data_IF_390586581412
#
_entry.id   IF_390586581412
#
_cell.length_a   1.000
_cell.length_b   1.000
_cell.length_c   1.000
_cell.angle_alpha   90.00
_cell.angle_beta   90.00
_cell.angle_gamma   90.00
#
_symmetry.space_group_name_H-M   'P 1'
#
loop_
_entity.id
_entity.type
_entity.pdbx_description
1 polymer ?
#
# COMPACT_ATOMS: atom_id res chain seq x y z
N UNK A 1 19.72 -6.65 -36.41
CA UNK A 1 19.56 -5.19 -37.78
C UNK A 1 18.16 -4.96 -37.24
N UNK A 2 18.55 -3.44 -36.80
CA UNK A 2 18.13 -2.32 -36.11
C UNK A 2 16.96 -2.30 -37.31
N UNK A 3 15.51 -2.56 -36.51
CA UNK A 3 14.67 -1.63 -37.24
C UNK A 3 14.46 -0.29 -37.94
N UNK A 4 14.34 -0.15 -39.31
CA UNK A 4 13.78 1.13 -39.69
C UNK A 4 13.18 2.48 -39.15
N UNK A 5 12.37 2.03 -38.12
CA UNK A 5 11.78 2.94 -37.09
C UNK A 5 12.82 3.24 -35.61
N UNK A 6 13.75 2.23 -35.58
CA UNK A 6 14.87 2.60 -34.55
C UNK A 6 15.78 3.82 -35.23
N UNK A 7 16.07 3.48 -36.11
CA UNK A 7 17.00 4.53 -37.03
C UNK A 7 16.62 5.89 -37.22
N UNK A 8 14.84 5.97 -37.12
CA UNK A 8 14.53 7.24 -37.39
C UNK A 8 14.23 7.94 -36.28
N UNK A 9 14.46 7.69 -34.88
CA UNK A 9 14.51 8.21 -33.83
C UNK A 9 15.73 9.28 -33.89
N UNK A 10 15.48 10.41 -33.18
CA UNK A 10 16.44 11.85 -33.53
C UNK A 10 17.14 11.56 -31.97
N UNK A 11 18.18 12.11 -32.21
CA UNK A 11 18.43 12.49 -30.49
C UNK A 11 18.18 12.93 -29.37
N UNK A 12 17.15 13.95 -30.20
CA UNK A 12 16.01 15.01 -29.22
C UNK A 12 14.98 14.34 -29.02
N UNK A 13 14.01 13.04 -29.65
CA UNK A 13 13.08 11.98 -29.47
C UNK A 13 13.92 11.13 -28.27
N UNK A 14 15.01 11.04 -28.35
CA UNK A 14 15.96 10.02 -27.09
C UNK A 14 15.64 10.79 -25.73
N UNK A 15 15.57 11.97 -25.87
CA UNK A 15 15.33 12.83 -24.38
C UNK A 15 13.81 12.27 -23.89
N UNK A 16 13.09 12.12 -24.12
CA UNK A 16 11.54 12.18 -23.79
C UNK A 16 11.23 10.59 -23.96
N UNK A 17 12.25 9.76 -24.14
CA UNK A 17 11.74 8.22 -23.68
C UNK A 17 12.00 8.35 -22.51
N UNK A 18 10.87 7.25 -21.79
CA UNK A 18 10.78 6.72 -20.57
C UNK A 18 11.85 5.66 -20.34
N UNK A 19 12.67 6.47 -19.34
CA UNK A 19 14.07 5.07 -19.44
C UNK A 19 13.20 4.17 -17.96
N UNK A 20 13.10 2.87 -18.61
CA UNK A 20 12.34 1.79 -17.34
C UNK A 20 13.43 1.91 -16.50
N UNK A 21 14.77 1.59 -16.48
CA UNK A 21 16.04 1.85 -15.42
C UNK A 21 16.15 2.96 -14.54
N UNK A 22 15.43 3.83 -14.63
CA UNK A 22 15.88 5.02 -14.30
C UNK A 22 14.58 5.36 -12.91
N UNK A 23 13.74 4.15 -13.19
CA UNK A 23 12.39 4.07 -11.68
C UNK A 23 13.24 3.87 -10.52
N UNK A 24 13.68 5.13 -9.59
CA UNK A 24 14.25 4.23 -8.23
C UNK A 24 13.05 3.60 -7.80
N UNK A 25 13.60 2.75 -6.66
CA UNK A 25 12.91 1.73 -5.75
C UNK A 25 11.69 2.74 -5.21
N UNK A 26 10.27 2.31 -4.93
CA UNK A 26 9.39 3.29 -4.33
C UNK A 26 9.64 2.83 -3.16
N UNK A 27 9.89 4.12 -2.24
CA UNK A 27 9.49 3.49 -0.92
C UNK A 27 7.92 3.18 -0.01
N UNK A 28 7.77 2.26 -0.19
CA UNK A 28 6.49 1.54 0.41
C UNK A 28 6.35 1.16 1.96
N UNK A 29 4.97 2.07 2.63
CA UNK A 29 4.41 1.87 3.96
C UNK A 29 3.17 1.14 3.76
N UNK A 30 3.36 -0.03 4.57
CA UNK A 30 2.22 -0.75 4.74
C UNK A 30 1.61 -0.98 5.86
N UNK A 31 0.85 -0.63 6.35
CA UNK A 31 -0.18 -0.64 7.31
C UNK A 31 -1.25 -1.38 7.71
N UNK A 32 -1.26 -2.16 9.14
CA UNK A 32 -2.30 -2.80 8.97
C UNK A 32 -3.30 -1.63 10.43
N UNK A 33 -4.88 -2.06 9.88
CA UNK A 33 -5.65 -1.21 10.46
C UNK A 33 -6.64 -2.04 11.46
N UNK A 34 -6.92 -3.82 11.40
CA UNK A 34 -7.41 -4.15 12.31
C UNK A 34 -6.42 -5.59 12.72
N UNK A 35 -6.82 -6.24 13.42
CA UNK A 35 -6.32 -7.43 13.78
C UNK A 35 -5.89 -8.84 12.62
N UNK A 36 -7.22 -8.61 11.80
CA UNK A 36 -7.02 -9.53 10.82
C UNK A 36 -5.77 -8.96 9.49
N UNK A 37 -5.30 -7.52 9.74
CA UNK A 37 -4.34 -6.68 8.55
C UNK A 37 -3.25 -7.33 9.67
N UNK A 38 -3.17 -7.12 10.66
CA UNK A 38 -2.13 -7.12 11.33
C UNK A 38 -1.36 -8.52 11.06
N UNK A 39 -2.02 -9.67 11.25
CA UNK A 39 -1.29 -10.93 11.05
C UNK A 39 -1.03 -11.06 9.42
N UNK A 40 -1.50 -10.31 8.89
CA UNK A 40 -1.14 -10.09 7.18
C UNK A 40 0.26 -9.63 7.24
N UNK A 41 0.00 -8.52 7.70
CA UNK A 41 1.61 -7.79 7.61
C UNK A 41 2.56 -8.21 8.21
N UNK A 42 2.76 -8.58 9.50
CA UNK A 42 3.63 -9.72 9.74
C UNK A 42 4.24 -10.75 9.46
N UNK A 43 3.34 -11.24 9.12
CA UNK A 43 3.88 -12.59 7.66
C UNK A 43 4.77 -11.87 6.85
N UNK A 44 3.89 -10.78 6.03
CA UNK A 44 4.76 -10.54 4.89
C UNK A 44 6.29 -9.59 5.29
N UNK A 45 6.33 -9.46 6.59
CA UNK A 45 7.23 -8.16 7.52
C UNK A 45 8.69 -9.42 7.49
N UNK A 46 8.18 -11.19 7.59
CA UNK A 46 8.91 -12.08 7.70
C UNK A 46 9.48 -12.59 6.90
N UNK A 47 8.89 -11.79 5.41
CA UNK A 47 9.50 -12.68 3.88
C UNK A 47 11.16 -11.58 3.77
N UNK A 48 11.19 -10.26 4.18
CA UNK A 48 11.99 -9.48 4.13
C UNK A 48 12.38 -8.22 3.05
N UNK A 49 11.53 -7.83 2.52
CA UNK A 49 11.37 -6.72 1.56
C UNK A 49 12.34 -5.60 1.64
N UNK A 50 13.09 -5.15 0.63
CA UNK A 50 13.91 -3.65 0.69
C UNK A 50 13.48 -2.73 1.11
N UNK A 51 12.48 -2.41 0.23
CA UNK A 51 11.90 -1.00 0.16
C UNK A 51 10.17 -1.30 0.84
N UNK A 52 10.05 -1.91 1.71
CA UNK A 52 9.06 -1.94 2.62
C UNK A 52 8.97 -1.75 3.67
N UNK A 53 8.32 -0.58 4.33
CA UNK A 53 8.29 -0.81 5.94
C UNK A 53 6.98 -0.75 6.20
N UNK A 54 6.93 -1.57 7.82
CA UNK A 54 5.47 -1.94 8.22
C UNK A 54 5.21 -1.51 9.32
N UNK A 55 4.22 -1.01 9.51
CA UNK A 55 3.00 -0.67 10.65
C UNK A 55 2.39 -1.33 11.09
N UNK A 56 1.60 -0.68 12.55
CA UNK A 56 0.04 -1.23 12.62
C UNK A 56 -0.62 -0.06 13.35
N UNK A 57 -1.87 0.52 13.04
CA UNK A 57 -3.08 1.04 13.49
C UNK A 57 -4.06 0.88 14.17
N UNK A 58 -3.95 0.00 14.97
CA UNK A 58 -5.16 -1.19 15.53
C UNK A 58 -5.17 -0.66 16.64
N UNK A 59 -4.86 0.18 17.06
CA UNK A 59 -5.29 0.68 18.93
C UNK A 59 -6.30 1.74 18.67
N UNK A 60 -7.45 1.77 19.96
CA UNK A 60 -8.58 2.82 19.63
C UNK A 60 -8.29 4.31 19.85
N UNK A 61 -6.62 4.63 19.59
CA UNK A 61 -5.96 6.08 19.32
C UNK A 61 -5.88 6.00 17.94
N UNK A 62 -6.32 5.20 17.05
CA UNK A 62 -5.65 5.31 16.14
C UNK A 62 -3.74 5.61 15.67
N UNK A 63 -3.34 5.49 16.59
CA UNK A 63 -2.09 5.92 16.33
C UNK A 63 -0.94 5.01 15.76
N UNK A 64 -0.27 5.40 14.77
CA UNK A 64 0.82 4.42 13.85
C UNK A 64 1.80 3.81 14.82
N UNK A 65 2.06 2.66 14.91
CA UNK A 65 3.52 2.00 15.45
C UNK A 65 4.17 0.67 14.46
N UNK A 66 5.16 0.82 14.61
CA UNK A 66 6.14 -0.30 14.27
C UNK A 66 5.48 -1.43 14.87
N UNK A 67 6.63 -2.55 14.26
CA UNK A 67 5.74 -3.55 14.57
C UNK A 67 6.58 -4.05 16.24
N UNK A 68 7.29 -3.59 16.52
CA UNK A 68 7.67 -3.53 17.93
C UNK A 68 6.80 -3.19 18.93
N UNK A 69 5.55 -2.16 18.53
CA UNK A 69 4.99 -1.10 19.53
C UNK A 69 5.49 0.10 19.77
N UNK A 70 6.55 0.85 18.84
CA UNK A 70 7.03 2.06 19.59
C UNK A 70 5.66 2.96 18.53
N UNK A 71 5.50 3.87 18.91
CA UNK A 71 4.81 5.06 18.26
C UNK A 71 5.86 5.28 17.23
N UNK A 72 5.07 5.82 15.93
CA UNK A 72 5.73 6.54 15.16
C UNK A 72 4.97 7.56 14.53
N UNK A 73 5.30 8.96 13.87
CA UNK A 73 4.43 10.02 13.61
C UNK A 73 3.79 9.62 12.10
N UNK A 74 2.63 9.27 11.97
CA UNK A 74 2.27 8.99 10.94
C UNK A 74 2.28 10.44 10.20
N UNK A 75 2.57 11.63 10.17
CA UNK A 75 3.26 12.74 9.26
C UNK A 75 4.87 12.35 8.81
N UNK A 76 5.37 12.21 9.76
CA UNK A 76 6.63 11.63 8.79
C UNK A 76 7.36 10.44 8.13
N UNK A 77 6.28 9.31 8.42
CA UNK A 77 6.57 7.88 8.08
C UNK A 77 5.55 8.01 6.16
N UNK A 78 4.23 8.84 6.18
CA UNK A 78 3.71 9.86 5.26
C UNK A 78 5.05 10.74 4.23
N UNK A 79 5.27 11.62 4.99
CA UNK A 79 6.54 12.03 4.29
C UNK A 79 7.59 11.67 3.53
N UNK A 80 8.04 10.11 4.01
CA UNK A 80 8.87 9.68 3.33
C UNK A 80 8.43 8.44 2.27
N UNK A 81 7.12 8.34 2.66
CA UNK A 81 6.82 7.05 1.47
C UNK A 81 6.33 7.90 0.28
N UNK A 82 6.18 6.98 -0.88
CA UNK A 82 5.70 7.08 -2.47
C UNK A 82 4.42 6.30 -2.65
N UNK A 83 4.35 5.45 -1.74
CA UNK A 83 2.84 4.64 -1.60
C UNK A 83 3.03 3.92 -0.26
N UNK A 84 1.36 4.33 0.16
CA UNK A 84 0.72 3.73 1.57
C UNK A 84 -0.14 2.55 0.82
N UNK A 85 -0.37 1.32 1.45
CA UNK A 85 -0.80 0.37 2.05
C UNK A 85 -1.52 0.64 2.73
N UNK A 86 -3.08 -0.19 2.86
CA UNK A 86 -3.81 -0.09 4.16
C UNK A 86 -4.56 -1.69 4.30
N UNK A 87 -4.25 -2.06 4.91
CA UNK A 87 -4.37 -3.95 5.30
C UNK A 87 -5.57 -4.18 6.14
N UNK A 88 -6.71 -4.35 5.73
CA UNK A 88 -7.94 -5.03 7.04
C UNK A 88 -9.03 -5.94 6.05
N UNK A 89 -9.33 -6.30 7.19
CA UNK A 89 -10.32 -7.68 6.91
C UNK A 89 -11.31 -6.97 6.99
N UNK A 90 -12.85 -7.72 6.85
CA UNK A 90 -14.06 -7.24 6.82
C UNK A 90 -14.42 -7.17 8.48
N UNK A 91 -15.38 -6.50 8.60
CA UNK A 91 -15.77 -6.04 9.75
C UNK A 91 -16.28 -4.58 10.43
N UNK A 92 -15.30 -3.42 9.43
CA UNK A 92 -15.43 -2.01 9.69
C UNK A 92 -14.50 -1.60 10.89
N UNK A 93 -13.40 -2.28 10.94
CA UNK A 93 -12.22 -1.73 11.93
C UNK A 93 -11.49 -1.09 11.52
N UNK A 94 -11.31 -0.82 10.43
CA UNK A 94 -10.24 0.29 9.52
C UNK A 94 -10.51 1.46 9.70
N UNK A 95 -10.55 1.35 11.45
CA UNK A 95 -10.95 3.81 11.52
C UNK A 95 -9.72 3.98 11.10
N UNK A 96 -8.50 3.94 11.23
CA UNK A 96 -7.10 4.72 11.16
C UNK A 96 -7.25 5.09 9.55
N UNK A 97 -7.63 4.28 8.71
CA UNK A 97 -7.68 4.91 7.34
C UNK A 97 -8.09 6.19 7.06
N UNK A 98 -8.74 7.03 7.89
CA UNK A 98 -9.71 8.58 7.61
C UNK A 98 -8.20 9.28 8.14
N UNK A 99 -7.56 8.85 9.39
CA UNK A 99 -6.60 9.88 9.15
C UNK A 99 -5.06 9.53 8.66
N UNK A 100 -4.91 8.48 8.40
CA UNK A 100 -3.84 8.18 7.55
C UNK A 100 -4.13 8.53 6.24
N UNK A 101 -5.17 8.44 5.67
CA UNK A 101 -5.86 8.98 4.17
C UNK A 101 -5.70 10.38 3.86
N UNK A 102 -5.94 11.19 5.08
CA UNK A 102 -6.07 12.63 5.25
C UNK A 102 -4.47 12.92 5.10
N UNK A 103 -3.31 12.81 5.79
CA UNK A 103 -2.04 12.62 5.71
C UNK A 103 -1.51 12.52 4.33
N UNK A 104 -1.75 11.13 3.64
CA UNK A 104 -1.45 10.98 2.47
C UNK A 104 -1.77 12.28 1.59
N UNK A 105 -2.91 12.44 1.70
CA UNK A 105 -3.99 13.39 0.54
C UNK A 105 -3.27 14.59 0.45
N UNK A 106 -2.72 15.34 2.24
CA UNK A 106 -1.94 16.74 1.85
C UNK A 106 -0.77 16.55 1.73
N UNK A 107 0.02 15.28 1.24
CA UNK A 107 1.35 15.02 0.95
C UNK A 107 0.85 14.74 -0.40
N UNK A 108 0.16 14.42 -1.38
CA UNK A 108 -0.39 13.69 -2.53
C UNK A 108 0.45 12.22 -2.40
N UNK A 109 0.36 11.62 -1.56
CA UNK A 109 1.48 10.03 -1.27
C UNK A 109 -0.23 9.03 -1.98
N UNK A 110 0.08 7.89 -2.53
CA UNK A 110 -0.81 7.68 -3.48
C UNK A 110 -1.05 6.72 -2.64
N UNK A 111 -2.16 6.01 -2.06
CA UNK A 111 -2.91 5.26 -1.16
C UNK A 111 -3.55 3.74 -1.90
N UNK A 112 -3.20 2.94 -1.59
CA UNK A 112 -3.66 1.32 -2.06
C UNK A 112 -4.89 1.04 -0.66
N UNK A 113 -6.30 0.79 -0.75
CA UNK A 113 -6.48 -0.05 0.01
C UNK A 113 -6.88 -1.84 -0.35
N UNK A 114 -6.34 -2.61 0.75
CA UNK A 114 -6.51 -4.16 0.39
C UNK A 114 -7.52 -4.99 1.08
N UNK A 115 -8.27 -5.57 1.23
CA UNK A 115 -9.40 -5.91 1.91
C UNK A 115 -8.94 -7.41 2.33
N UNK A 116 -8.71 -8.00 3.33
CA UNK A 116 -8.40 -9.74 3.11
C UNK A 116 -9.56 -10.44 3.85
N UNK A 117 -9.06 -11.85 3.78
CA UNK A 117 -10.27 -12.77 4.01
C UNK A 117 -11.37 -12.61 3.31
N UNK A 118 -12.00 -11.87 2.27
CA UNK A 118 -13.04 -11.38 2.20
C UNK A 118 -14.15 -12.52 2.11
N UNK A 119 -13.42 -13.74 1.50
CA UNK A 119 -14.56 -14.62 1.36
C UNK A 119 -15.27 -15.55 1.83
N UNK A 120 -14.42 -15.18 3.62
CA UNK A 120 -14.90 -15.49 4.29
C UNK A 120 -16.13 -15.24 5.53
N UNK A 121 -16.42 -14.25 4.71
CA UNK A 121 -17.54 -12.62 5.65
C UNK A 121 -18.79 -12.85 4.74
N UNK A 122 -19.93 -12.06 5.57
CA UNK A 122 -20.96 -11.74 4.91
C UNK A 122 -20.39 -10.22 4.18
N UNK A 123 -21.73 -10.04 2.95
CA UNK A 123 -20.93 -9.12 2.21
C UNK A 123 -21.36 -7.68 2.99
N UNK A 124 -21.93 -7.60 3.84
CA UNK A 124 -22.33 -6.87 4.75
C UNK A 124 -21.19 -6.37 5.74
N UNK A 125 -20.43 -7.24 5.93
CA UNK A 125 -18.96 -7.01 6.93
C UNK A 125 -18.49 -6.86 5.76
N UNK A 126 -18.03 -7.12 4.89
CA UNK A 126 -16.94 -6.64 3.69
C UNK A 126 -17.60 -5.28 3.19
N UNK A 127 -18.47 -5.13 3.47
CA UNK A 127 -19.45 -3.51 2.62
C UNK A 127 -18.65 -2.60 3.87
N UNK A 128 -18.75 -2.99 5.04
CA UNK A 128 -18.47 -1.65 6.26
C UNK A 128 -16.85 -1.61 6.09
N UNK A 129 -15.82 -2.38 5.87
CA UNK A 129 -14.25 -1.89 5.51
C UNK A 129 -14.38 -1.19 4.28
N UNK A 130 -14.86 -1.48 3.34
CA UNK A 130 -14.81 -0.84 1.51
C UNK A 130 -15.58 0.68 2.00
N UNK A 131 -16.06 0.89 2.83
CA UNK A 131 -16.85 2.32 2.95
C UNK A 131 -15.94 3.01 3.52
N UNK A 132 -14.54 2.53 4.57
CA UNK A 132 -13.77 3.41 5.33
C UNK A 132 -12.68 3.56 4.20
N UNK A 133 -12.38 2.51 3.69
CA UNK A 133 -11.10 2.83 2.92
C UNK A 133 -11.14 3.15 1.49
N UNK A 134 -12.52 3.51 0.95
CA UNK A 134 -12.69 3.96 -0.50
C UNK A 134 -12.47 5.31 -0.75
N UNK A 135 -13.17 6.67 0.84
CA UNK A 135 -12.16 7.76 0.72
C UNK A 135 -11.14 8.39 0.35
N UNK A 136 -10.67 7.45 1.03
CA UNK A 136 -9.36 8.18 1.25
C UNK A 136 -8.14 6.44 0.28
N UNK A 137 -8.07 6.04 -0.78
CA UNK A 137 -7.92 5.18 -1.65
C UNK A 137 -7.88 5.21 -2.78
N UNK A 138 -6.98 5.37 -3.86
CA UNK A 138 -6.81 5.36 -5.54
C UNK A 138 -7.82 4.21 -5.50
N UNK A 139 -6.93 3.03 -5.30
CA UNK A 139 -7.66 1.54 -5.37
C UNK A 139 -7.85 0.75 -4.59
N UNK A 140 -8.55 0.04 -4.40
CA UNK A 140 -8.96 -0.36 -3.43
C UNK A 140 -9.24 -1.99 -3.73
N UNK A 141 -8.49 -3.13 -3.44
CA UNK A 141 -8.41 -4.43 -3.76
C UNK A 141 -9.04 -5.38 -2.83
N UNK A 142 -10.04 -6.67 -3.26
CA UNK A 142 -10.57 -7.35 -2.52
C UNK A 142 -9.45 -8.72 -2.70
N UNK A 143 -8.89 -9.00 -1.75
CA UNK A 143 -8.22 -10.35 -2.08
C UNK A 143 -9.07 -11.84 -1.31
N UNK A 144 -8.72 -12.54 -1.80
CA UNK A 144 -9.50 -13.71 -1.14
C UNK A 144 -8.71 -15.00 -0.54
N UNK A 145 -6.91 -14.34 -0.74
CA UNK A 145 -6.54 -15.26 0.07
C UNK A 145 -4.74 -14.16 -0.08
N UNK A 146 -3.55 -14.59 1.18
CA UNK A 146 -2.66 -13.75 1.30
C UNK A 146 -1.47 -14.03 0.11
N UNK A 147 -1.81 -14.78 -0.93
CA UNK A 147 -0.96 -14.93 -1.67
C UNK A 147 -0.85 -13.53 -2.68
N UNK A 148 -1.87 -12.95 -3.04
CA UNK A 148 -2.28 -11.41 -3.60
C UNK A 148 -1.47 -10.45 -3.21
N UNK A 149 -0.97 -10.76 -2.14
CA UNK A 149 -0.52 -9.43 -1.93
C UNK A 149 0.95 -10.08 -1.43
N UNK A 150 1.83 -10.84 -1.42
CA UNK A 150 3.00 -11.52 -1.81
C UNK A 150 3.50 -11.12 -3.35
N UNK A 151 2.03 -11.63 -4.34
CA UNK A 151 2.78 -11.39 -5.51
C UNK A 151 2.64 -9.13 -6.14
N UNK A 152 1.62 -8.61 -5.29
CA UNK A 152 1.60 -7.23 -5.36
C UNK A 152 2.80 -6.60 -4.88
N UNK A 153 3.79 -7.10 -3.49
CA UNK A 153 4.46 -6.65 -2.99
C UNK A 153 6.30 -6.85 -4.03
N UNK A 154 5.72 -8.45 -4.76
CA UNK A 154 6.63 -8.45 -5.99
C UNK A 154 6.52 -7.41 -6.96
N UNK A 155 5.42 -7.39 -7.59
CA UNK A 155 5.12 -6.37 -8.63
C UNK A 155 5.94 -5.01 -8.41
N UNK A 156 5.18 -4.72 -7.01
CA UNK A 156 6.09 -2.91 -6.76
C UNK A 156 7.28 -3.17 -6.23
N UNK A 157 8.21 -4.20 -6.49
CA UNK A 157 9.61 -4.14 -5.98
C UNK A 157 10.07 -3.76 -4.73
N UNK A 158 9.01 -3.92 -4.03
CA UNK A 158 9.11 -3.85 -2.47
C UNK A 158 10.28 -4.22 -1.64
#
# INVERSE_FOLDING_TARGET
MQSESARMSSAAEARFRVQASNSTPRAIKVIALDATGETVVRRLADIGWRHATFFTATSPDDALRDLAGAHRSTDDEVDSADLVILIAGPGGGAHAAALIGEACSARRVTTTGCVVAASASPDRELSKTLAQLRPWSLMVVVASNDEYLDDLMTALRA
#
